data_IF_059446486839
#
_entry.id   IF_059446486839
#
_cell.length_a   1.000
_cell.length_b   1.000
_cell.length_c   1.000
_cell.angle_alpha   90.00
_cell.angle_beta   90.00
_cell.angle_gamma   90.00
#
_symmetry.space_group_name_H-M   'P 1'
#
loop_
_entity.id
_entity.type
_entity.pdbx_description
1 polymer ?
#
# COMPACT_ATOMS: atom_id res chain seq x y z
N UNK A 1 26.64 -56.38 -9.22
CA UNK A 1 27.50 -55.36 -10.02
C UNK A 1 26.44 -54.36 -10.64
N UNK A 2 26.41 -52.95 -10.52
CA UNK A 2 25.90 -52.08 -10.12
C UNK A 2 24.97 -51.21 -11.25
N UNK A 3 23.29 -51.55 -10.95
CA UNK A 3 22.60 -50.74 -11.59
C UNK A 3 22.98 -49.17 -11.09
N UNK A 4 23.68 -48.38 -12.29
CA UNK A 4 23.42 -47.03 -12.18
C UNK A 4 22.07 -46.77 -12.86
N UNK A 5 21.32 -46.08 -11.88
CA UNK A 5 20.20 -45.16 -13.07
C UNK A 5 20.53 -43.83 -13.78
N UNK A 6 20.64 -43.39 -15.06
CA UNK A 6 21.07 -42.78 -15.43
C UNK A 6 20.02 -41.03 -15.32
N UNK A 7 20.79 -40.83 -14.51
CA UNK A 7 20.25 -39.59 -14.03
C UNK A 7 19.65 -38.41 -15.82
N UNK A 8 18.36 -38.49 -16.17
CA UNK A 8 18.06 -37.70 -16.75
C UNK A 8 17.96 -36.47 -16.27
N UNK A 9 18.94 -36.01 -17.18
CA UNK A 9 18.59 -33.94 -17.09
C UNK A 9 17.75 -33.56 -17.84
N UNK A 10 16.40 -33.79 -17.70
CA UNK A 10 15.05 -33.11 -17.85
C UNK A 10 15.15 -31.39 -17.67
N UNK A 11 16.79 -30.88 -19.11
CA UNK A 11 16.19 -29.71 -19.36
C UNK A 11 14.71 -29.22 -19.83
N UNK A 12 14.01 -28.80 -18.98
CA UNK A 12 12.05 -27.93 -18.85
C UNK A 12 13.49 -26.46 -19.49
N UNK A 13 13.79 -26.31 -20.63
CA UNK A 13 13.77 -25.30 -21.58
C UNK A 13 12.11 -24.84 -21.51
N UNK A 14 11.33 -24.32 -20.61
CA UNK A 14 10.43 -23.99 -21.16
C UNK A 14 10.50 -22.71 -21.91
N UNK A 15 10.18 -23.81 -23.24
CA UNK A 15 10.17 -22.12 -24.35
C UNK A 15 8.68 -21.07 -23.66
N UNK A 16 9.69 -20.22 -23.15
CA UNK A 16 8.95 -18.80 -23.05
C UNK A 16 8.01 -18.77 -24.23
N UNK A 17 6.88 -18.64 -24.19
CA UNK A 17 6.25 -18.37 -25.48
C UNK A 17 6.34 -16.77 -25.20
N UNK A 18 7.48 -16.58 -26.05
CA UNK A 18 6.81 -15.14 -25.85
C UNK A 18 6.01 -14.66 -26.69
N UNK A 19 4.99 -14.10 -25.84
CA UNK A 19 4.02 -12.88 -26.48
C UNK A 19 4.64 -11.94 -26.35
N UNK A 20 4.53 -10.72 -27.20
CA UNK A 20 5.56 -9.40 -27.60
C UNK A 20 5.09 -8.43 -26.45
N UNK A 21 6.07 -8.32 -25.64
CA UNK A 21 6.21 -7.56 -24.46
C UNK A 21 7.96 -6.96 -24.35
N UNK A 22 7.72 -6.29 -25.60
CA UNK A 22 8.71 -5.33 -25.95
C UNK A 22 7.85 -3.93 -25.48
N UNK A 23 7.53 -3.31 -24.51
CA UNK A 23 7.57 -2.39 -23.60
C UNK A 23 8.70 -2.13 -23.27
N UNK A 24 9.29 -1.25 -22.74
CA UNK A 24 11.34 -0.70 -22.17
C UNK A 24 10.49 -0.30 -20.50
N UNK A 25 10.32 -1.60 -19.78
CA UNK A 25 10.45 -1.69 -18.07
C UNK A 25 11.93 -1.12 -18.04
N UNK A 26 12.46 -0.34 -17.38
CA UNK A 26 13.40 -0.16 -16.88
C UNK A 26 12.99 -0.93 -15.24
N UNK A 27 13.85 -2.47 -15.60
CA UNK A 27 13.71 -3.46 -13.89
C UNK A 27 15.10 -3.58 -13.41
N UNK A 28 15.99 -2.61 -13.84
CA UNK A 28 17.56 -2.70 -12.81
C UNK A 28 16.69 -2.11 -11.58
N UNK A 29 15.55 -1.33 -11.33
CA UNK A 29 15.85 -0.78 -9.68
C UNK A 29 14.71 -2.03 -9.01
N UNK A 30 14.72 -3.13 -9.63
CA UNK A 30 13.58 -3.91 -9.07
C UNK A 30 14.10 -5.08 -8.61
N UNK A 31 13.79 -5.46 -7.55
CA UNK A 31 14.20 -6.80 -6.71
C UNK A 31 12.51 -7.80 -6.79
N UNK A 32 12.68 -9.13 -7.04
CA UNK A 32 11.83 -9.94 -6.57
C UNK A 32 11.12 -9.55 -8.16
N UNK A 33 11.14 -9.60 -9.28
CA UNK A 33 11.01 -8.90 -10.41
C UNK A 33 9.81 -10.21 -11.10
N UNK A 34 8.46 -9.61 -10.96
CA UNK A 34 7.20 -10.60 -11.34
C UNK A 34 6.96 -10.25 -13.09
N UNK A 35 5.91 -10.62 -13.71
CA UNK A 35 5.61 -10.19 -14.60
C UNK A 35 3.76 -10.70 -15.08
N UNK A 36 2.81 -9.95 -15.18
CA UNK A 36 2.17 -10.74 -15.06
C UNK A 36 0.60 -9.83 -15.85
N UNK A 37 -0.64 -10.04 -16.20
CA UNK A 37 -0.94 -9.63 -17.40
C UNK A 37 -2.27 -8.75 -16.42
N UNK A 38 -3.10 -7.76 -16.91
CA UNK A 38 -3.76 -7.27 -15.94
C UNK A 38 -5.58 -8.12 -16.31
N UNK A 39 -6.24 -7.88 -15.22
CA UNK A 39 -7.75 -8.68 -15.23
C UNK A 39 -7.96 -8.22 -16.97
N UNK A 40 -8.23 -9.35 -17.28
CA UNK A 40 -8.67 -9.24 -18.98
C UNK A 40 -7.66 -8.87 -19.81
N UNK A 41 -6.21 -8.72 -19.51
CA UNK A 41 -5.58 -8.48 -20.90
C UNK A 41 -4.99 -7.22 -21.32
N UNK A 42 -5.89 -6.48 -21.27
CA UNK A 42 -5.54 -5.21 -21.45
C UNK A 42 -4.58 -4.54 -21.19
N UNK A 43 -3.22 -5.42 -20.38
CA UNK A 43 -2.26 -4.51 -20.21
C UNK A 43 -1.32 -5.55 -19.51
N UNK A 44 0.05 -4.92 -19.71
CA UNK A 44 1.03 -5.93 -18.98
C UNK A 44 1.59 -5.49 -17.67
N UNK A 45 1.95 -5.69 -17.00
CA UNK A 45 2.25 -5.37 -15.69
C UNK A 45 3.38 -6.19 -15.47
N UNK A 46 5.11 -5.08 -14.66
CA UNK A 46 5.82 -6.00 -13.95
C UNK A 46 5.61 -5.21 -12.51
N UNK A 47 5.93 -6.57 -11.63
CA UNK A 47 5.40 -6.10 -9.91
C UNK A 47 7.09 -6.50 -9.39
N UNK A 48 7.52 -5.86 -8.05
CA UNK A 48 9.02 -5.80 -8.01
C UNK A 48 9.25 -4.84 -6.69
N UNK A 49 9.91 -5.15 -5.55
CA UNK A 49 10.39 -4.16 -4.84
C UNK A 49 11.54 -3.24 -5.35
N UNK A 50 10.75 -1.61 -5.18
CA UNK A 50 12.01 -0.93 -5.47
C UNK A 50 12.44 -0.04 -3.82
N UNK A 51 14.40 -0.12 -3.75
CA UNK A 51 14.62 0.48 -2.64
C UNK A 51 14.21 2.08 -2.77
N UNK A 52 13.96 2.81 -1.76
CA UNK A 52 13.51 4.25 -1.49
C UNK A 52 14.26 4.61 -0.42
N UNK A 53 15.36 5.08 -0.51
CA UNK A 53 15.52 6.10 0.75
C UNK A 53 15.07 7.29 1.18
N UNK A 54 14.47 7.61 2.56
CA UNK A 54 13.53 8.51 3.16
C UNK A 54 14.30 9.11 4.21
N UNK A 55 13.72 10.58 4.15
CA UNK A 55 14.23 10.95 5.96
C UNK A 55 12.82 11.48 5.82
N UNK A 56 12.19 11.52 7.18
CA UNK A 56 11.14 12.00 8.10
C UNK A 56 11.11 12.15 9.40
N UNK A 57 10.59 13.19 10.52
CA UNK A 57 10.37 13.08 11.40
C UNK A 57 9.16 12.52 11.61
N UNK A 58 9.80 11.47 12.92
CA UNK A 58 8.98 10.14 13.48
C UNK A 58 7.99 11.15 14.24
N UNK A 59 6.97 10.39 14.97
CA UNK A 59 6.28 11.32 16.63
C UNK A 59 6.89 9.75 16.92
N UNK A 60 7.38 9.80 18.23
CA UNK A 60 7.27 8.43 19.38
C UNK A 60 6.38 8.91 20.21
N UNK A 61 5.62 7.44 19.72
CA UNK A 61 4.58 7.19 20.47
C UNK A 61 4.42 6.95 22.09
N UNK A 62 3.63 7.17 22.77
CA UNK A 62 3.39 6.88 24.26
C UNK A 62 2.63 5.20 24.25
N UNK A 63 2.11 4.98 22.43
CA UNK A 63 0.74 3.35 22.86
C UNK A 63 2.28 2.64 23.00
N UNK A 64 1.85 2.19 24.19
CA UNK A 64 1.94 0.26 24.51
C UNK A 64 1.64 -0.69 23.77
N UNK A 65 2.26 -1.78 23.17
CA UNK A 65 1.99 -2.25 22.28
C UNK A 65 1.20 -3.51 22.91
N UNK A 66 1.40 -3.94 23.83
CA UNK A 66 0.49 -4.90 24.52
C UNK A 66 -0.53 -5.07 25.55
N UNK A 67 -1.68 -4.02 24.80
CA UNK A 67 -2.42 -3.30 25.48
C UNK A 67 -4.21 -3.88 25.15
N UNK A 68 -4.88 -4.11 26.48
CA UNK A 68 -5.80 -4.83 26.02
C UNK A 68 -7.11 -4.45 24.88
N UNK A 69 -8.26 -5.04 24.49
CA UNK A 69 -9.11 -4.45 23.07
C UNK A 69 -9.63 -2.67 23.74
N UNK A 70 -9.54 -2.55 25.04
CA UNK A 70 -9.82 -1.21 25.33
C UNK A 70 -9.44 0.40 24.89
N UNK A 71 -7.91 -0.17 25.48
CA UNK A 71 -6.93 0.52 24.77
C UNK A 71 -6.58 0.91 23.78
N UNK A 72 -7.04 0.12 22.63
CA UNK A 72 -6.74 -0.02 21.24
C UNK A 72 -7.86 0.70 20.59
N UNK A 73 -9.50 0.33 21.71
CA UNK A 73 -11.04 1.07 20.93
C UNK A 73 -10.28 2.70 21.46
N UNK A 74 -9.53 3.03 22.83
CA UNK A 74 -9.51 4.22 22.89
C UNK A 74 -8.47 5.01 21.96
N UNK A 75 -7.46 4.27 21.59
CA UNK A 75 -6.43 4.87 20.40
C UNK A 75 -7.48 5.21 19.16
N UNK A 76 -7.98 4.16 18.70
CA UNK A 76 -8.43 4.02 17.14
C UNK A 76 -9.48 5.47 17.48
N UNK A 77 -10.27 5.52 18.32
CA UNK A 77 -11.51 6.41 19.03
C UNK A 77 -10.79 7.82 18.48
N UNK A 78 -9.55 7.92 19.62
CA UNK A 78 -8.83 8.92 19.29
C UNK A 78 -8.18 9.66 18.16
N UNK A 79 -7.56 8.57 17.09
CA UNK A 79 -7.09 9.07 16.09
C UNK A 79 -8.06 8.80 15.17
N UNK A 80 -9.26 8.75 15.11
CA UNK A 80 -10.31 8.94 14.10
C UNK A 80 -11.20 9.75 14.50
N UNK A 81 -11.06 11.02 15.49
CA UNK A 81 -11.63 12.28 15.58
C UNK A 81 -11.24 13.16 15.08
N UNK A 82 -12.01 14.05 14.62
CA UNK A 82 -11.75 15.43 13.81
C UNK A 82 -11.12 16.36 14.66
N UNK A 83 -10.75 16.09 15.86
CA UNK A 83 -10.06 17.23 16.70
C UNK A 83 -8.67 16.78 16.59
N UNK A 84 -7.89 17.37 16.40
CA UNK A 84 -6.42 16.64 16.20
C UNK A 84 -6.02 16.31 17.96
N UNK A 85 -6.25 17.19 18.46
CA UNK A 85 -5.89 17.69 19.99
C UNK A 85 -5.56 15.83 20.81
N UNK A 86 -6.21 15.65 20.62
CA UNK A 86 -6.21 14.15 21.39
C UNK A 86 -5.08 13.37 20.68
N UNK A 87 -4.35 13.31 19.46
CA UNK A 87 -3.25 12.64 19.18
C UNK A 87 -2.26 12.84 19.64
N UNK A 88 -2.25 14.55 20.24
CA UNK A 88 -0.61 14.55 20.95
C UNK A 88 -0.53 14.50 22.07
N UNK A 89 -1.75 14.14 22.92
CA UNK A 89 -1.66 13.43 24.14
C UNK A 89 -1.00 11.93 23.98
N UNK A 90 -0.73 11.08 23.12
CA UNK A 90 -0.08 10.46 22.54
C UNK A 90 1.64 10.48 22.10
N UNK A 91 1.95 11.47 22.19
CA UNK A 91 3.26 12.14 21.66
C UNK A 91 4.25 12.22 22.70
N UNK A 92 5.27 11.81 22.78
CA UNK A 92 6.41 12.00 24.03
C UNK A 92 7.26 13.02 22.93
N UNK A 93 7.68 13.38 21.70
CA UNK A 93 8.21 14.22 20.94
C UNK A 93 8.66 13.63 19.29
N UNK A 94 9.34 14.16 18.72
CA UNK A 94 9.89 14.07 17.71
C UNK A 94 11.10 13.64 17.46
N UNK A 95 11.56 12.04 16.15
CA UNK A 95 12.80 11.86 15.73
C UNK A 95 13.21 11.91 14.64
N UNK A 96 14.67 12.17 14.13
CA UNK A 96 14.60 11.87 12.42
C UNK A 96 15.13 10.67 12.56
N UNK A 97 14.31 10.05 10.96
CA UNK A 97 15.02 8.86 10.90
C UNK A 97 15.34 9.16 9.50
N UNK A 98 16.58 8.61 8.98
CA UNK A 98 17.00 8.12 7.74
C UNK A 98 17.19 7.32 7.67
N UNK A 99 16.50 6.10 6.74
CA UNK A 99 16.27 5.04 6.09
C UNK A 99 15.80 4.41 4.97
N UNK A 100 16.29 3.21 4.56
CA UNK A 100 15.94 2.83 2.75
C UNK A 100 15.01 2.02 3.09
N UNK A 101 13.68 2.32 2.48
CA UNK A 101 12.41 0.73 2.47
C UNK A 101 12.25 0.30 1.36
N UNK A 102 12.09 -0.77 0.88
CA UNK A 102 11.60 -1.94 0.05
C UNK A 102 9.86 -1.37 -0.18
N UNK A 103 10.09 -0.83 -1.03
CA UNK A 103 8.59 -0.61 -1.48
C UNK A 103 8.02 -1.43 -2.56
N UNK A 104 7.04 -2.68 -2.25
CA UNK A 104 6.37 -3.20 -3.67
C UNK A 104 5.29 -1.83 -4.45
N UNK A 105 5.90 -2.00 -5.65
CA UNK A 105 5.29 -1.76 -6.86
C UNK A 105 4.64 -3.03 -8.03
N UNK A 106 3.83 -1.66 -8.75
CA UNK A 106 3.48 -2.89 -9.98
C UNK A 106 3.02 -1.33 -10.87
N UNK A 107 3.73 -1.72 -11.86
CA UNK A 107 3.78 -1.10 -12.77
C UNK A 107 3.02 -1.77 -14.26
N UNK A 108 2.05 -1.24 -14.85
CA UNK A 108 1.45 -2.11 -15.88
C UNK A 108 1.23 -0.26 -16.57
N UNK A 109 1.51 -0.89 -18.21
CA UNK A 109 1.20 -0.34 -18.96
C UNK A 109 0.61 -0.79 -20.50
N UNK A 110 -0.39 -0.45 -20.78
CA UNK A 110 -1.89 -0.90 -21.62
C UNK A 110 -0.91 -1.23 -22.80
N UNK A 111 -1.29 -2.48 -23.35
CA UNK A 111 -1.29 -3.68 -24.83
C UNK A 111 -1.05 -2.60 -25.79
N UNK A 112 -2.06 -1.93 -25.84
CA UNK A 112 -1.73 -0.76 -27.16
C UNK A 112 -0.72 0.40 -27.05
N UNK A 113 0.40 0.09 -26.10
CA UNK A 113 1.60 1.08 -25.62
C UNK A 113 1.03 1.89 -25.35
N UNK A 114 2.30 2.99 -24.82
CA UNK A 114 1.77 4.42 -24.24
C UNK A 114 1.94 5.55 -25.22
N UNK A 115 1.50 6.44 -24.92
CA UNK A 115 1.02 7.52 -25.98
C UNK A 115 2.29 7.85 -26.83
N UNK A 116 2.09 7.86 -27.83
CA UNK A 116 3.07 8.61 -28.30
C UNK A 116 2.92 10.25 -28.46
N UNK A 117 3.89 10.45 -27.35
CA UNK A 117 4.39 12.00 -26.93
C UNK A 117 5.03 11.97 -25.94
N UNK A 118 5.96 13.58 -25.37
CA UNK A 118 6.58 13.60 -24.58
C UNK A 118 5.93 13.94 -23.31
N UNK A 119 4.60 14.64 -23.35
CA UNK A 119 3.74 14.70 -22.53
C UNK A 119 2.81 13.75 -21.94
N UNK A 120 3.32 12.45 -21.46
CA UNK A 120 3.04 11.44 -20.81
C UNK A 120 2.43 11.52 -19.16
N UNK A 121 1.06 11.38 -18.86
CA UNK A 121 0.90 11.10 -18.08
C UNK A 121 0.92 9.40 -17.40
N UNK A 122 0.77 9.39 -16.05
CA UNK A 122 0.59 8.25 -14.87
C UNK A 122 -0.34 8.28 -14.07
N UNK A 123 -0.95 7.68 -13.77
CA UNK A 123 -1.79 7.41 -12.56
C UNK A 123 -1.01 6.59 -11.58
N UNK A 124 -0.89 7.10 -10.45
CA UNK A 124 -0.42 6.20 -9.36
C UNK A 124 -1.17 5.97 -8.54
N UNK A 125 -1.60 4.69 -7.82
CA UNK A 125 -2.60 3.67 -6.20
C UNK A 125 -1.73 3.75 -5.70
N UNK A 126 -2.04 4.25 -4.49
CA UNK A 126 -1.44 3.56 -2.80
C UNK A 126 -2.15 2.81 -2.58
N UNK A 127 -2.03 1.77 -2.27
CA UNK A 127 -2.55 1.23 -1.35
C UNK A 127 -1.91 0.01 -0.33
N UNK A 128 -1.76 -0.81 0.51
CA UNK A 128 -0.65 -1.75 1.27
C UNK A 128 -0.98 -2.89 0.70
N UNK A 129 -0.37 -3.66 1.26
CA UNK A 129 -0.35 -4.92 0.95
C UNK A 129 1.31 -6.18 1.16
N UNK A 130 1.98 -5.31 0.30
CA UNK A 130 3.06 -6.38 -0.09
C UNK A 130 4.47 -5.72 0.34
N UNK A 131 4.48 -4.32 0.59
CA UNK A 131 5.47 -3.52 1.02
C UNK A 131 5.97 -4.30 2.15
N UNK A 132 7.72 -3.89 2.82
CA UNK A 132 8.11 -4.26 3.75
C UNK A 132 7.03 -3.73 5.01
N UNK A 133 7.17 -4.65 6.29
CA UNK A 133 6.33 -4.39 7.39
C UNK A 133 7.53 -3.61 8.76
N UNK A 134 7.52 -1.97 8.52
CA UNK A 134 8.91 -1.53 9.28
C UNK A 134 7.98 -1.72 10.97
N UNK A 135 8.69 -0.66 11.98
CA UNK A 135 8.27 -1.01 12.98
C UNK A 135 7.05 -0.05 13.34
N UNK A 136 5.57 -0.75 13.46
CA UNK A 136 4.15 0.17 13.11
C UNK A 136 4.08 1.24 13.64
N UNK A 137 5.23 1.29 15.24
CA UNK A 137 4.58 3.24 16.33
C UNK A 137 5.69 3.97 15.14
N UNK A 138 6.92 3.96 15.06
CA UNK A 138 7.83 4.23 14.51
C UNK A 138 7.87 4.78 13.38
N UNK A 139 7.94 3.78 12.44
CA UNK A 139 8.17 3.78 11.06
C UNK A 139 7.28 4.04 9.97
N UNK A 140 5.96 3.77 10.41
CA UNK A 140 4.56 3.29 9.78
C UNK A 140 3.48 4.85 10.06
N UNK A 141 4.39 5.42 9.61
CA UNK A 141 3.93 7.11 9.70
C UNK A 141 3.17 7.90 8.64
N UNK A 142 2.23 9.00 8.61
CA UNK A 142 1.96 9.81 7.26
C UNK A 142 3.38 10.31 6.59
N UNK A 143 4.71 11.05 7.74
CA UNK A 143 5.16 11.35 7.17
C UNK A 143 6.55 10.99 6.23
N UNK A 144 6.14 8.94 7.03
CA UNK A 144 7.27 7.88 5.67
C UNK A 144 6.35 8.18 4.47
N UNK A 145 5.44 7.82 4.60
CA UNK A 145 4.52 7.28 3.21
C UNK A 145 4.32 8.99 2.69
N UNK A 146 4.62 10.09 2.93
CA UNK A 146 4.78 11.45 1.99
C UNK A 146 6.32 11.52 1.25
N UNK A 147 7.25 11.02 2.07
CA UNK A 147 8.61 10.98 1.72
C UNK A 147 8.75 9.64 0.99
N UNK A 148 8.05 8.53 0.59
CA UNK A 148 7.81 7.66 0.04
C UNK A 148 7.61 8.11 -1.08
N UNK A 149 6.14 8.54 -1.15
CA UNK A 149 5.23 8.76 -2.62
C UNK A 149 6.04 10.01 -3.51
N UNK A 150 6.66 10.86 -2.47
CA UNK A 150 7.29 12.18 -3.14
C UNK A 150 8.25 11.81 -3.82
N UNK A 151 9.36 11.05 -3.62
CA UNK A 151 10.01 10.05 -4.22
C UNK A 151 9.96 8.78 -5.66
N UNK A 152 8.93 8.12 -5.11
CA UNK A 152 8.60 7.39 -6.59
C UNK A 152 7.80 8.44 -7.69
N UNK A 153 7.48 9.97 -7.28
CA UNK A 153 6.95 10.84 -8.00
C UNK A 153 8.37 11.31 -8.68
N UNK A 154 9.17 11.56 -7.77
CA UNK A 154 10.49 11.87 -8.59
C UNK A 154 11.39 11.33 -9.65
N UNK A 155 11.53 9.67 -9.50
CA UNK A 155 11.63 8.57 -10.40
C UNK A 155 10.65 8.67 -11.31
N UNK A 156 9.51 8.77 -11.19
CA UNK A 156 8.73 8.80 -12.76
C UNK A 156 9.16 9.96 -13.76
N UNK A 157 9.15 11.20 -12.87
CA UNK A 157 9.92 12.40 -13.41
C UNK A 157 11.37 12.09 -14.78
N UNK A 158 12.14 11.39 -13.65
CA UNK A 158 13.68 11.30 -14.28
C UNK A 158 13.39 10.27 -15.31
N UNK A 159 12.44 8.99 -15.16
CA UNK A 159 12.23 8.11 -15.90
C UNK A 159 13.01 6.51 -15.61
N UNK A 160 13.41 6.52 -14.14
CA UNK A 160 13.98 5.78 -13.91
C UNK A 160 13.26 4.36 -14.08
N UNK A 161 11.69 4.42 -14.14
CA UNK A 161 11.21 3.20 -14.51
C UNK A 161 10.89 2.62 -16.08
N UNK A 162 11.92 4.01 -16.76
CA UNK A 162 11.67 3.68 -18.38
C UNK A 162 11.33 5.21 -19.08
N UNK A 163 10.18 5.11 -19.39
CA UNK A 163 9.61 6.33 -19.87
C UNK A 163 9.47 7.37 -18.38
N UNK A 164 10.27 8.49 -18.95
CA UNK A 164 9.37 9.82 -18.45
C UNK A 164 7.94 10.37 -18.21
N UNK A 165 7.41 10.69 -17.10
CA UNK A 165 6.05 11.26 -17.24
C UNK A 165 6.14 12.76 -17.10
N UNK A 166 5.70 13.92 -17.75
CA UNK A 166 5.60 15.04 -17.35
C UNK A 166 4.12 15.51 -16.27
N UNK A 167 3.14 14.29 -15.97
CA UNK A 167 2.35 14.89 -15.51
C UNK A 167 1.94 13.64 -14.30
N UNK A 168 1.55 13.56 -13.04
CA UNK A 168 0.89 12.06 -12.39
C UNK A 168 -0.20 12.41 -11.20
N UNK A 169 -0.82 11.41 -11.61
CA UNK A 169 -2.15 11.81 -11.35
C UNK A 169 -2.40 11.27 -10.20
N UNK A 170 -2.65 11.73 -9.08
CA UNK A 170 -2.82 11.01 -7.50
C UNK A 170 -4.35 9.78 -7.40
N UNK A 171 -4.15 8.53 -7.65
CA UNK A 171 -5.80 8.18 -6.84
C UNK A 171 -5.72 7.08 -5.73
N UNK A 172 -6.37 7.60 -4.40
CA UNK A 172 -6.51 7.11 -3.33
C UNK A 172 -7.78 6.82 -2.37
N UNK A 173 -7.94 5.83 -2.00
CA UNK A 173 -9.27 5.25 -1.16
C UNK A 173 -8.82 5.34 0.57
N UNK A 174 -10.40 6.05 0.62
CA UNK A 174 -10.26 6.20 2.14
C UNK A 174 -9.64 7.54 2.64
N UNK A 175 -9.05 7.05 4.20
CA UNK A 175 -7.85 7.85 5.00
C UNK A 175 -6.47 7.32 4.39
N UNK A 176 -6.55 6.37 4.04
CA UNK A 176 -4.89 5.84 3.29
C UNK A 176 -4.68 6.80 2.48
N UNK A 177 -5.12 8.15 2.35
CA UNK A 177 -5.27 9.44 0.60
C UNK A 177 -4.80 10.31 2.17
N UNK A 178 -4.40 10.11 3.33
CA UNK A 178 -3.74 11.53 3.90
C UNK A 178 -2.14 11.65 3.89
N UNK A 179 -1.43 10.42 3.07
CA UNK A 179 -0.54 11.01 3.01
C UNK A 179 -0.48 11.91 1.55
N UNK A 180 -0.91 11.62 0.60
CA UNK A 180 -1.37 12.38 -0.85
C UNK A 180 -1.62 13.53 -0.67
N UNK A 181 -2.67 14.20 0.61
CA UNK A 181 -3.61 15.63 0.93
C UNK A 181 -1.79 16.26 1.66
N UNK A 182 -0.79 15.36 2.09
CA UNK A 182 0.14 16.28 2.50
C UNK A 182 1.39 16.31 1.86
N UNK A 183 1.55 15.61 0.95
CA UNK A 183 2.15 15.48 -0.26
C UNK A 183 1.67 16.37 -1.15
N UNK A 184 0.56 17.08 -1.53
CA UNK A 184 -0.04 18.41 -2.00
C UNK A 184 0.34 19.53 -1.79
N UNK A 185 0.60 19.45 -0.03
CA UNK A 185 0.96 20.80 0.69
C UNK A 185 2.42 20.84 0.56
N UNK A 186 3.09 19.90 0.40
CA UNK A 186 4.55 20.14 0.76
C UNK A 186 5.46 20.02 -0.30
N UNK A 187 4.95 19.40 -1.72
CA UNK A 187 5.30 19.19 -2.91
C UNK A 187 3.76 19.41 -3.38
N UNK A 188 3.53 20.77 -4.15
CA UNK A 188 2.45 20.86 -4.88
C UNK A 188 3.00 20.76 -6.00
N UNK A 189 4.30 20.44 -6.56
CA UNK A 189 4.30 20.27 -8.15
C UNK A 189 3.97 18.86 -8.36
N UNK A 190 4.11 18.02 -7.34
CA UNK A 190 4.40 16.12 -7.45
C UNK A 190 2.99 15.80 -8.04
N UNK A 191 1.37 16.26 -8.01
CA UNK A 191 0.27 16.09 -8.79
C UNK A 191 -0.61 17.19 -9.68
N UNK A 192 -0.47 16.60 -10.60
CA UNK A 192 -1.39 17.54 -11.60
C UNK A 192 -2.81 17.46 -11.13
N UNK A 193 -3.13 16.29 -10.64
CA UNK A 193 -4.78 16.24 -10.33
C UNK A 193 -5.28 14.75 -9.24
N UNK A 194 -5.48 14.78 -8.44
CA UNK A 194 -5.71 13.75 -7.18
C UNK A 194 -7.82 13.22 -7.94
N UNK A 195 -7.71 11.73 -7.64
CA UNK A 195 -9.00 11.37 -7.56
C UNK A 195 -9.29 10.62 -5.77
N UNK A 196 -10.31 11.22 -5.50
CA UNK A 196 -10.26 10.77 -3.44
C UNK A 196 -11.77 9.77 -4.20
N UNK A 197 -11.25 8.34 -3.96
CA UNK A 197 -12.73 7.06 -3.47
C UNK A 197 -12.59 7.20 -1.88
N UNK A 198 -14.22 6.61 -1.33
CA UNK A 198 -14.23 6.73 -0.14
C UNK A 198 -14.31 7.83 0.80
N UNK A 199 -14.11 9.13 -0.02
CA UNK A 199 -13.65 10.22 1.06
C UNK A 199 -15.48 10.50 1.19
N UNK A 200 -15.79 10.56 2.75
CA UNK A 200 -16.57 12.28 3.21
C UNK A 200 -16.20 13.08 4.30
N UNK A 201 -16.36 14.24 3.91
CA UNK A 201 -15.83 15.30 4.40
C UNK A 201 -16.56 15.31 6.03
N UNK A 202 -17.42 15.16 6.35
CA UNK A 202 -17.80 14.67 7.67
C UNK A 202 -18.76 13.77 8.11
N UNK A 203 -18.20 12.45 8.67
CA UNK A 203 -19.52 11.64 9.53
C UNK A 203 -18.72 10.94 10.87
N UNK A 204 -19.87 11.45 11.95
CA UNK A 204 -19.45 10.88 13.14
C UNK A 204 -19.98 9.45 12.77
N UNK A 205 -20.70 8.85 11.54
CA UNK A 205 -20.87 7.78 11.12
C UNK A 205 -19.28 7.02 10.18
N UNK A 206 -18.54 7.46 10.39
CA UNK A 206 -17.61 6.97 9.96
C UNK A 206 -16.36 6.38 11.16
N UNK A 207 -16.05 7.42 12.04
CA UNK A 207 -15.83 7.48 12.93
C UNK A 207 -15.88 5.87 13.71
N UNK A 208 -17.34 6.22 14.09
CA UNK A 208 -18.37 5.05 14.37
C UNK A 208 -18.40 4.01 13.53
N UNK A 209 -18.46 3.49 12.28
CA UNK A 209 -17.91 2.76 11.22
C UNK A 209 -16.62 1.91 11.85
N UNK A 210 -15.40 2.73 11.91
CA UNK A 210 -14.09 2.11 11.95
C UNK A 210 -14.06 1.75 13.29
N UNK A 211 -13.97 2.13 14.34
CA UNK A 211 -14.50 1.34 15.52
C UNK A 211 -15.38 0.53 15.65
N UNK A 212 -16.49 0.49 15.17
CA UNK A 212 -17.04 -1.47 15.35
C UNK A 212 -16.34 -2.03 14.78
N UNK A 213 -14.88 -1.74 13.40
CA UNK A 213 -14.64 -3.19 12.99
C UNK A 213 -13.69 -3.77 14.04
N UNK A 214 -13.37 -3.68 15.38
CA UNK A 214 -12.76 -3.84 16.50
C UNK A 214 -11.25 -4.34 16.35
N UNK A 215 -10.21 -3.31 15.78
CA UNK A 215 -8.81 -2.80 15.77
C UNK A 215 -8.50 -4.40 16.66
N UNK A 216 -7.65 -4.82 16.47
CA UNK A 216 -6.59 -5.50 17.67
C UNK A 216 -5.81 -6.63 17.15
N UNK A 217 -4.79 -6.97 17.86
CA UNK A 217 -3.48 -7.73 17.81
C UNK A 217 -3.64 -8.51 16.41
N UNK A 218 -2.85 -8.69 15.38
CA UNK A 218 -2.59 -9.78 14.14
C UNK A 218 -2.00 -11.60 15.03
N UNK A 219 -1.98 -11.69 16.21
CA UNK A 219 -1.89 -12.93 16.31
C UNK A 219 -2.83 -13.67 16.39
N UNK A 220 -4.23 -13.11 16.15
CA UNK A 220 -5.36 -13.85 16.42
C UNK A 220 -5.40 -14.32 15.35
N UNK A 221 -4.64 -14.03 14.52
CA UNK A 221 -4.59 -13.95 12.71
C UNK A 221 -3.56 -15.20 12.16
N UNK A 222 -3.61 -15.72 12.58
CA UNK A 222 -3.32 -17.33 11.52
C UNK A 222 -1.65 -16.81 10.63
N UNK A 223 -1.95 -16.26 9.35
CA UNK A 223 -1.73 -15.43 8.44
C UNK A 223 -0.92 -14.52 8.68
N UNK A 224 -1.50 -13.86 9.98
CA UNK A 224 -0.74 -12.61 10.16
C UNK A 224 0.27 -12.39 11.56
N UNK A 225 0.35 -13.63 12.26
CA UNK A 225 1.15 -13.98 13.16
C UNK A 225 2.78 -13.43 13.21
N UNK A 226 3.00 -13.79 11.71
CA UNK A 226 4.16 -13.20 11.61
C UNK A 226 4.44 -11.40 11.90
N UNK A 227 3.46 -10.43 11.94
CA UNK A 227 3.47 -8.87 12.26
C UNK A 227 3.91 -8.99 13.26
N UNK A 228 4.43 -7.50 13.62
CA UNK A 228 4.51 -6.90 14.56
C UNK A 228 3.17 -6.61 15.56
N UNK A 229 3.48 -6.84 16.94
CA UNK A 229 1.50 -6.38 17.78
C UNK A 229 1.58 -5.01 17.48
N UNK A 230 2.03 -4.05 17.08
CA UNK A 230 1.60 -2.79 16.63
C UNK A 230 0.87 -2.85 16.00
N UNK A 231 0.51 -3.36 14.50
CA UNK A 231 -0.13 -3.84 13.55
C UNK A 231 -1.86 -4.08 13.96
N UNK A 232 -2.51 -3.17 13.20
CA UNK A 232 -3.77 -3.40 13.91
C UNK A 232 -4.70 -4.00 12.74
N UNK A 233 -5.53 -5.10 13.25
CA UNK A 233 -6.33 -5.82 11.97
C UNK A 233 -7.77 -5.67 12.24
N UNK A 234 -8.85 -5.77 11.41
CA UNK A 234 -9.91 -5.80 11.87
C UNK A 234 -10.84 -7.04 12.05
N UNK A 235 -11.60 -6.93 13.26
CA UNK A 235 -11.52 -8.16 13.85
C UNK A 235 -13.29 -8.50 13.94
N UNK A 236 -14.29 -7.67 13.60
CA UNK A 236 -15.54 -7.63 13.32
C UNK A 236 -15.88 -7.95 11.88
N UNK A 237 -16.76 -8.82 11.40
CA UNK A 237 -17.66 -8.93 10.41
C UNK A 237 -18.67 -7.59 10.07
N UNK A 238 -19.57 -7.36 11.38
CA UNK A 238 -20.29 -6.46 11.56
C UNK A 238 -19.68 -4.97 11.33
N UNK A 239 -18.74 -4.74 11.74
CA UNK A 239 -17.94 -3.41 11.80
C UNK A 239 -17.33 -3.40 9.88
N UNK A 240 -16.71 -4.31 9.13
CA UNK A 240 -16.53 -4.42 7.82
C UNK A 240 -17.54 -4.06 7.45
N UNK A 241 -18.66 -4.89 7.31
CA UNK A 241 -19.76 -4.33 6.33
C UNK A 241 -20.51 -2.90 6.80
N UNK A 242 -20.50 -2.58 8.21
CA UNK A 242 -20.92 -1.42 8.02
C UNK A 242 -19.82 -0.03 7.52
N UNK A 243 -18.62 -0.40 7.41
CA UNK A 243 -17.44 -0.08 6.34
C UNK A 243 -17.68 0.25 5.15
N UNK A 244 -17.93 -0.68 4.85
CA UNK A 244 -17.57 -0.85 3.34
C UNK A 244 -18.69 -1.38 2.53
N UNK A 245 -20.12 -2.16 3.11
CA UNK A 245 -20.62 -2.25 1.95
C UNK A 245 -22.17 -1.80 2.68
N UNK A 246 -23.25 -1.93 1.76
CA UNK A 246 -24.98 -1.38 1.88
C UNK A 246 -25.18 -3.14 2.14
N UNK A 247 -25.97 -3.43 2.99
CA UNK A 247 -27.05 -4.60 2.81
C UNK A 247 -28.53 -4.28 2.81
N UNK A 248 -28.85 -4.78 1.80
CA UNK A 248 -28.87 -5.96 0.89
C UNK A 248 -27.73 -6.02 -0.30
N UNK A 249 -27.81 -5.11 -0.67
CA UNK A 249 -26.69 -4.34 -2.12
C UNK A 249 -25.70 -4.87 -2.36
N UNK A 250 -25.12 -6.22 -1.73
CA UNK A 250 -23.61 -6.72 -1.73
C UNK A 250 -23.96 -8.90 -2.02
N UNK A 251 -23.20 -9.41 -2.23
CA UNK A 251 -23.43 -10.63 -1.78
C UNK A 251 -22.66 -11.38 -0.59
N UNK A 252 -23.66 -11.66 0.37
CA UNK A 252 -22.49 -11.98 1.51
C UNK A 252 -21.21 -12.67 1.56
N UNK A 253 -20.94 -12.97 0.56
CA UNK A 253 -20.15 -13.84 0.56
C UNK A 253 -18.39 -13.23 0.48
N UNK A 254 -18.53 -12.15 -0.01
CA UNK A 254 -17.78 -10.88 -0.28
C UNK A 254 -17.48 -11.07 1.04
N UNK A 255 -18.05 -10.58 1.80
CA UNK A 255 -17.46 -10.01 3.47
C UNK A 255 -16.70 -11.00 3.80
N UNK A 256 -17.67 -12.80 3.60
CA UNK A 256 -16.34 -13.56 4.77
C UNK A 256 -15.51 -14.06 3.86
N UNK A 257 -14.92 -13.38 2.23
CA UNK A 257 -13.66 -13.97 1.85
C UNK A 257 -13.00 -12.61 2.01
N UNK A 258 -13.12 -10.98 2.49
CA UNK A 258 -12.94 -9.91 2.32
C UNK A 258 -12.29 -10.50 3.99
N UNK A 259 -12.43 -10.70 4.90
CA UNK A 259 -11.86 -10.91 6.19
C UNK A 259 -11.45 -12.05 6.22
N UNK A 260 -11.07 -12.97 5.44
CA UNK A 260 -10.29 -14.08 5.13
C UNK A 260 -8.93 -13.45 4.50
N UNK A 261 -9.00 -12.53 3.18
CA UNK A 261 -8.05 -12.04 2.79
C UNK A 261 -7.65 -10.33 2.77
N UNK A 262 -8.23 -10.09 4.18
CA UNK A 262 -7.24 -8.47 4.64
C UNK A 262 -6.16 -8.58 5.44
N UNK A 263 -5.40 -8.42 4.07
CA UNK A 263 -3.85 -8.04 4.55
C UNK A 263 -3.79 -6.31 4.59
#
# INVERSE_FOLDING_TARGET
MRHSPRAFLLSLIALAGASPVSHKFNITLLKNVGFTLSKGKAASCVTGEVQIPIRFEAEESLFETNTDSLSVTDFVFNVTRTDPNPIMDFSEGTTLIKKTYGIWVKYCVPSSGLPSGVDRAIQILTHGGLSEHPDPLLEVQTPASVEVLHQLVTMLHSGSFGPRFSKVVAVRHLIGGKATETVMSKYPSDFVAIMHTGYAYENAAGAGSVIATEFGSPWGVNRLQHLPDGYLVPKSAEGIHICFFKYPNFNPQILTNGQANAD
#
